data_IF_361461128328
#
_entry.id   IF_361461128328
#
_cell.length_a   1.000
_cell.length_b   1.000
_cell.length_c   1.000
_cell.angle_alpha   90.00
_cell.angle_beta   90.00
_cell.angle_gamma   90.00
#
_symmetry.space_group_name_H-M   'P 1'
#
loop_
_entity.id
_entity.type
_entity.pdbx_description
1 polymer ?
#
# COMPACT_ATOMS: atom_id res chain seq x y z
N UNK A 1 12.35 -18.93 -5.34
CA UNK A 1 13.10 -17.88 -6.18
C UNK A 1 13.86 -16.88 -5.18
N UNK A 2 15.20 -16.84 -4.80
CA UNK A 2 16.22 -16.19 -4.07
C UNK A 2 15.52 -14.37 -4.20
N UNK A 3 15.30 -14.11 -2.78
CA UNK A 3 14.95 -12.28 -2.45
C UNK A 3 15.75 -11.62 -3.29
N UNK A 4 15.99 -11.69 -4.08
CA UNK A 4 17.52 -10.71 -4.78
C UNK A 4 16.70 -9.43 -4.87
N UNK A 5 17.29 -8.19 -4.54
CA UNK A 5 16.59 -6.88 -4.40
C UNK A 5 15.70 -6.26 -3.30
N UNK A 6 15.22 -6.99 -2.84
CA UNK A 6 14.24 -6.47 -1.59
C UNK A 6 14.20 -5.72 -0.67
N UNK A 7 14.23 -4.17 -0.42
CA UNK A 7 14.97 -3.34 0.90
C UNK A 7 13.92 -3.93 1.99
N UNK A 8 14.39 -3.15 3.05
CA UNK A 8 13.28 -3.73 4.03
C UNK A 8 12.63 -2.34 4.88
N UNK A 9 11.28 -2.06 4.59
CA UNK A 9 10.81 -0.33 4.63
C UNK A 9 10.16 -1.18 6.39
N UNK A 10 10.83 -0.13 6.80
CA UNK A 10 10.40 0.12 8.30
C UNK A 10 9.20 1.21 8.53
N UNK A 11 8.02 1.59 8.79
CA UNK A 11 7.11 2.68 8.79
C UNK A 11 5.71 2.44 9.91
N UNK A 12 5.51 3.47 10.05
CA UNK A 12 4.01 3.15 11.25
C UNK A 12 2.69 3.67 10.05
N UNK A 13 1.98 2.93 10.51
CA UNK A 13 0.61 3.00 10.25
C UNK A 13 -0.51 3.32 11.19
N UNK A 14 -1.38 3.84 10.73
CA UNK A 14 -2.35 4.28 11.98
C UNK A 14 -3.04 2.76 12.36
N UNK A 15 -3.67 2.95 13.21
CA UNK A 15 -4.69 1.51 13.74
C UNK A 15 -5.02 0.92 12.99
N UNK A 16 -6.18 1.46 12.31
CA UNK A 16 -7.24 1.70 11.24
C UNK A 16 -6.78 0.65 10.14
N UNK A 17 -5.34 0.88 9.13
CA UNK A 17 -5.18 1.15 8.60
C UNK A 17 -4.27 0.01 8.63
N UNK A 18 -3.19 -0.53 9.83
CA UNK A 18 -3.10 -1.77 9.99
C UNK A 18 -3.96 -2.71 10.40
N UNK A 19 -5.21 -2.60 10.78
CA UNK A 19 -5.94 -3.60 10.78
C UNK A 19 -6.48 -4.19 9.83
N UNK A 20 -6.84 -3.33 8.99
CA UNK A 20 -7.26 -3.33 7.19
C UNK A 20 -6.41 -4.42 6.93
N UNK A 21 -5.01 -3.73 6.67
CA UNK A 21 -4.08 -4.55 6.10
C UNK A 21 -3.75 -6.20 6.56
N UNK A 22 -4.01 -6.49 7.88
CA UNK A 22 -4.32 -7.52 8.24
C UNK A 22 -5.39 -8.75 7.74
N UNK A 23 -6.73 -8.15 7.86
CA UNK A 23 -7.29 -8.48 7.59
C UNK A 23 -7.36 -8.90 5.65
N UNK A 24 -7.00 -7.70 5.18
CA UNK A 24 -6.29 -8.76 3.48
C UNK A 24 -5.45 -9.32 3.50
N UNK A 25 -4.62 -9.64 4.23
CA UNK A 25 -3.41 -10.46 4.42
C UNK A 25 -3.73 -11.74 5.20
N UNK A 26 -5.25 -12.16 5.67
CA UNK A 26 -5.78 -13.19 5.98
C UNK A 26 -6.93 -13.84 5.27
N UNK A 27 -7.52 -12.75 4.59
CA UNK A 27 -8.66 -13.12 3.86
C UNK A 27 -8.20 -13.76 2.16
N UNK A 28 -6.65 -12.96 1.76
CA UNK A 28 -6.14 -13.33 0.40
C UNK A 28 -5.44 -14.62 1.00
N UNK A 29 -5.07 -14.88 1.99
CA UNK A 29 -4.10 -15.88 2.68
C UNK A 29 -2.36 -15.22 2.06
N UNK A 30 -2.13 -14.26 1.89
CA UNK A 30 -1.27 -13.46 1.89
C UNK A 30 -0.60 -13.14 2.54
N UNK A 31 1.24 -12.31 2.46
CA UNK A 31 1.96 -12.18 3.29
C UNK A 31 1.69 -10.63 3.22
N UNK A 32 1.92 -9.48 4.33
CA UNK A 32 1.84 -8.44 4.14
C UNK A 32 2.78 -7.35 3.44
N UNK A 33 4.09 -8.21 3.01
CA UNK A 33 5.02 -7.08 1.87
C UNK A 33 4.10 -7.65 0.31
N UNK A 34 3.60 -8.86 0.05
CA UNK A 34 2.30 -8.79 -0.95
C UNK A 34 1.56 -7.98 -1.46
N UNK A 35 0.82 -7.63 -0.05
CA UNK A 35 -0.50 -6.84 -0.30
C UNK A 35 0.35 -5.57 -0.59
N UNK A 36 1.62 -5.29 0.38
CA UNK A 36 1.74 -3.62 -0.23
C UNK A 36 2.53 -3.42 -1.10
N UNK A 37 3.01 -4.57 -1.87
CA UNK A 37 3.77 -4.22 -3.40
C UNK A 37 2.87 -4.27 -4.24
N UNK A 38 1.64 -4.77 -4.23
CA UNK A 38 0.39 -4.92 -5.48
C UNK A 38 -0.42 -3.16 -4.96
N UNK A 39 -0.53 -2.87 -3.64
CA UNK A 39 -0.81 -1.52 -3.41
C UNK A 39 -0.15 -0.27 -4.23
N UNK A 40 1.14 -0.59 -4.02
CA UNK A 40 2.33 0.40 -4.59
C UNK A 40 1.86 0.47 -5.74
N UNK A 41 1.67 -0.47 -6.93
CA UNK A 41 1.91 -0.76 -8.45
C UNK A 41 0.63 -0.28 -8.65
N UNK A 42 -0.79 -0.71 -7.84
CA UNK A 42 -2.06 0.38 -8.04
C UNK A 42 -1.74 1.73 -8.23
N UNK A 43 -1.27 2.38 -6.90
CA UNK A 43 -0.71 3.75 -6.80
C UNK A 43 -0.28 4.47 -7.96
N UNK A 44 0.99 3.10 -8.17
CA UNK A 44 2.01 3.79 -9.69
C UNK A 44 0.80 4.16 -10.78
N UNK A 45 0.25 3.07 -11.22
CA UNK A 45 -1.14 2.78 -12.46
C UNK A 45 -1.70 4.78 -12.24
N UNK A 46 -2.30 4.97 -10.71
CA UNK A 46 -3.07 5.90 -10.88
C UNK A 46 -1.89 7.03 -11.03
N UNK A 47 -1.07 7.09 -10.63
CA UNK A 47 0.11 8.32 -10.69
C UNK A 47 0.36 8.56 -12.16
N UNK A 48 -0.09 7.55 -13.19
CA UNK A 48 0.08 7.96 -14.03
C UNK A 48 -0.83 8.79 -15.04
N UNK A 49 -1.85 8.96 -14.50
CA UNK A 49 -2.95 9.55 -14.37
C UNK A 49 -3.67 10.73 -13.74
N UNK A 50 -2.84 10.98 -13.10
CA UNK A 50 -3.55 12.04 -11.90
C UNK A 50 -1.73 12.63 -11.08
N UNK A 51 -1.65 13.63 -10.89
CA UNK A 51 -0.45 14.16 -9.81
C UNK A 51 -0.23 13.48 -8.40
N UNK A 52 0.66 13.31 -7.78
CA UNK A 52 0.28 13.04 -6.58
C UNK A 52 0.10 14.21 -5.75
N UNK A 53 -0.04 15.30 -5.50
CA UNK A 53 -0.42 16.11 -4.91
C UNK A 53 -2.25 15.98 -5.33
N UNK A 54 -2.32 15.77 -6.27
CA UNK A 54 -4.10 15.70 -6.54
C UNK A 54 -4.69 14.25 -5.57
N UNK A 55 -3.40 13.52 -5.61
CA UNK A 55 -4.49 12.31 -4.99
C UNK A 55 -4.20 12.32 -3.56
N UNK A 56 -2.96 13.20 -2.88
CA UNK A 56 -3.12 13.51 -1.48
C UNK A 56 -3.92 14.78 -0.91
N UNK A 57 -3.95 15.19 -1.77
CA UNK A 57 -5.39 16.43 -1.69
C UNK A 57 -6.84 15.39 -1.52
N UNK A 58 -6.99 14.77 -2.83
CA UNK A 58 -8.44 14.22 -2.43
C UNK A 58 -8.43 12.94 -1.63
N UNK A 59 -7.59 12.68 -0.89
CA UNK A 59 -7.08 11.39 0.15
C UNK A 59 -7.61 12.28 1.84
N UNK A 60 -7.16 13.32 1.26
CA UNK A 60 -7.15 14.61 2.32
C UNK A 60 -8.51 15.08 2.55
N UNK A 61 -9.19 15.31 1.81
CA UNK A 61 -10.29 16.20 1.59
C UNK A 61 -11.82 15.13 1.36
N UNK A 62 -11.43 13.69 1.57
CA UNK A 62 -12.23 12.30 1.77
C UNK A 62 -12.74 12.31 3.22
N UNK A 63 -11.80 12.71 3.96
CA UNK A 63 -11.62 12.74 5.61
C UNK A 63 -12.84 13.53 6.25
#
# INVERSE_FOLDING_TARGET
>A
MAVVHRKRLSTSLSQEHFSYLNELCESNKQKQSAIVEIALDLLKTELKTKNLSEVIEYTNSSK
#
